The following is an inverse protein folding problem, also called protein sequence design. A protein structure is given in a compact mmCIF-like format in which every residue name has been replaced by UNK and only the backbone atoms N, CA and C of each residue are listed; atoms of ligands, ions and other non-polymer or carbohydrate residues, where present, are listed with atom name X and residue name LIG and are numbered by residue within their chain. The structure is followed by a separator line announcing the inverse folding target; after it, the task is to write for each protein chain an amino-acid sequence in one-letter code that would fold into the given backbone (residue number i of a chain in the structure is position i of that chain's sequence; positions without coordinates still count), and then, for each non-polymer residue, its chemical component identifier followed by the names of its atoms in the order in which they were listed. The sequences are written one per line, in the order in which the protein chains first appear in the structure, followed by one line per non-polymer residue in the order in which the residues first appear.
data_IF_850635858720
#
_entry.id   IF_850635858720
#
_cell.length_a   1.000
_cell.length_b   1.000
_cell.length_c   1.000
_cell.angle_alpha   90.00
_cell.angle_beta   90.00
_cell.angle_gamma   90.00
#
_symmetry.space_group_name_H-M   'P 1'
#
loop_
_entity.id
_entity.type
_entity.pdbx_description
1 polymer ?
#
# COMPACT_ATOMS: atom_id res chain seq x y z
N UNK A 1 -10.94 25.87 -0.38
CA UNK A 1 -11.55 25.96 1.10
C UNK A 1 -11.58 27.69 1.09
N UNK A 2 -10.93 28.39 1.57
CA UNK A 2 -10.79 29.85 1.55
C UNK A 2 -10.50 30.54 0.85
N UNK A 3 -10.11 30.06 -0.29
CA UNK A 3 -9.94 30.81 -1.60
C UNK A 3 -8.39 31.51 -1.93
N UNK A 4 -7.71 30.91 -0.57
CA UNK A 4 -6.30 31.33 -0.66
C UNK A 4 -5.40 32.01 0.38
N UNK A 5 -6.92 32.64 1.32
CA UNK A 5 -6.64 33.38 2.40
C UNK A 5 -5.68 32.89 3.22
N UNK A 6 -5.44 31.57 3.70
CA UNK A 6 -4.65 31.17 4.98
C UNK A 6 -3.77 30.24 4.18
N UNK A 7 -3.50 29.83 3.64
CA UNK A 7 -2.60 28.95 3.42
C UNK A 7 -1.61 29.78 1.93
N UNK A 8 -2.52 30.60 1.17
CA UNK A 8 -1.81 31.42 -0.07
C UNK A 8 -2.76 30.78 -1.31
N UNK A 9 -2.85 31.70 -2.44
CA UNK A 9 -3.58 31.75 -3.56
C UNK A 9 -3.04 30.52 -4.53
N UNK A 10 -1.29 30.17 -4.64
CA UNK A 10 -0.68 29.66 -5.36
C UNK A 10 0.14 29.02 -5.19
N UNK A 11 0.40 27.72 -5.35
CA UNK A 11 1.25 26.87 -4.66
C UNK A 11 2.98 26.97 -4.60
N UNK A 12 3.35 27.97 -5.36
CA UNK A 12 4.75 28.49 -4.87
C UNK A 12 4.52 29.27 -3.59
N UNK A 13 3.90 30.18 -3.47
CA UNK A 13 4.08 30.79 -2.32
C UNK A 13 3.78 30.16 -1.07
N UNK A 14 3.08 29.12 -1.12
CA UNK A 14 2.93 28.30 -0.04
C UNK A 14 4.31 27.19 0.32
N UNK A 15 4.19 26.60 -0.83
CA UNK A 15 5.90 26.34 -0.76
C UNK A 15 7.06 27.03 -0.37
N UNK A 16 7.07 28.20 -0.41
CA UNK A 16 8.56 28.84 0.16
C UNK A 16 7.87 29.32 1.45
N UNK A 17 6.96 28.98 1.46
CA UNK A 17 6.53 29.85 3.24
C UNK A 17 6.81 28.75 4.21
N UNK A 18 6.50 27.08 3.91
CA UNK A 18 6.41 26.07 4.34
C UNK A 18 7.50 24.80 4.16
N UNK A 19 7.82 25.21 3.09
CA UNK A 19 8.80 24.20 2.40
C UNK A 19 9.77 24.70 1.99
N UNK A 20 11.29 23.94 2.33
CA UNK A 20 12.40 24.14 1.95
C UNK A 20 12.91 23.34 0.66
N UNK A 21 13.59 23.16 -0.49
CA UNK A 21 14.18 22.43 -1.47
C UNK A 21 14.74 21.33 -0.82
N UNK A 22 14.32 20.14 -1.35
CA UNK A 22 15.43 18.82 -0.37
C UNK A 22 16.42 18.21 -2.02
N UNK A 23 15.49 17.87 -3.29
CA UNK A 23 16.30 17.27 -3.87
C UNK A 23 16.31 18.91 -4.82
N UNK A 24 17.22 19.03 -6.09
CA UNK A 24 17.26 20.02 -7.14
C UNK A 24 18.56 19.76 -8.09
N UNK A 25 18.67 20.16 -8.86
CA UNK A 25 19.95 20.53 -9.66
C UNK A 25 20.08 22.05 -10.20
N UNK A 26 20.71 22.83 -10.74
CA UNK A 26 20.43 24.11 -10.89
C UNK A 26 19.14 24.82 -11.23
N UNK A 27 18.31 23.85 -11.93
CA UNK A 27 17.14 24.50 -12.91
C UNK A 27 15.88 24.20 -12.04
N UNK A 28 15.93 22.48 -11.66
CA UNK A 28 14.72 22.09 -11.38
C UNK A 28 14.86 21.56 -10.00
N UNK A 29 13.67 22.03 -8.55
CA UNK A 29 13.62 21.19 -7.32
C UNK A 29 12.69 20.12 -7.77
N UNK A 30 13.02 19.38 -7.67
CA UNK A 30 12.66 17.50 -7.74
C UNK A 30 11.66 17.40 -6.35
N UNK A 31 12.21 17.63 -5.18
CA UNK A 31 11.34 17.35 -3.71
C UNK A 31 11.46 18.39 -2.67
N UNK A 32 10.84 18.39 -2.24
CA UNK A 32 10.25 19.60 -1.19
C UNK A 32 10.66 18.73 0.80
N UNK A 33 10.89 19.37 1.45
CA UNK A 33 10.87 19.03 2.77
C UNK A 33 9.97 20.33 3.59
N UNK A 34 9.51 19.74 4.45
CA UNK A 34 8.79 21.11 5.56
C UNK A 34 9.38 21.97 6.27
N UNK A 35 9.82 22.67 6.49
CA UNK A 35 10.53 24.05 7.26
C UNK A 35 10.25 23.71 8.84
N UNK A 36 10.85 23.54 9.37
CA UNK A 36 11.11 23.82 10.70
C UNK A 36 10.03 24.30 11.36
N UNK A 37 8.55 23.54 12.54
CA UNK A 37 7.59 23.83 12.72
C UNK A 37 6.40 24.26 11.62
N UNK A 38 6.71 24.12 10.17
CA UNK A 38 5.61 24.35 9.16
C UNK A 38 4.61 23.20 9.09
N UNK A 39 4.27 22.17 10.01
CA UNK A 39 3.36 21.22 9.98
C UNK A 39 2.18 21.87 10.93
N UNK A 40 3.08 22.75 12.22
CA UNK A 40 2.13 23.10 13.49
C UNK A 40 1.82 24.68 12.62
N UNK A 41 2.09 24.99 12.08
CA UNK A 41 1.57 27.01 11.26
C UNK A 41 0.61 26.13 10.19
N UNK A 42 0.69 25.19 9.60
CA UNK A 42 -0.32 24.83 8.38
C UNK A 42 -1.16 24.49 9.46
N UNK A 43 -1.43 23.62 10.05
CA UNK A 43 -2.45 23.33 11.41
C UNK A 43 -3.28 24.08 12.02
N UNK A 44 -2.55 25.39 12.66
CA UNK A 44 -2.92 26.64 13.27
C UNK A 44 -3.71 27.06 12.40
N UNK A 45 -3.55 27.47 10.89
CA UNK A 45 -4.40 28.07 9.98
C UNK A 45 -5.56 27.64 9.09
N UNK A 46 -5.48 26.62 9.82
CA UNK A 46 -6.73 25.94 8.86
C UNK A 46 -7.28 25.03 10.24
N UNK A 47 -7.57 25.58 11.40
CA UNK A 47 -7.91 24.34 12.78
C UNK A 47 -9.46 24.93 12.57
N UNK A 48 -9.72 26.28 12.12
CA UNK A 48 -11.09 26.49 13.25
C UNK A 48 -12.21 26.22 11.16
N UNK A 49 -11.37 26.12 9.89
CA UNK A 49 -12.12 25.05 9.43
C UNK A 49 -11.89 23.64 8.40
N UNK A 50 -11.03 23.08 9.30
CA UNK A 50 -10.88 21.72 8.98
C UNK A 50 -11.18 21.09 10.37
N UNK A 51 -12.30 19.83 9.95
CA UNK A 51 -12.04 18.86 11.16
C UNK A 51 -11.21 17.57 10.66
N UNK A 52 -10.75 17.21 11.43
CA UNK A 52 -10.22 15.81 10.91
C UNK A 52 -10.79 15.11 12.07
N UNK A 53 -11.20 14.05 11.76
CA UNK A 53 -12.16 12.64 12.43
C UNK A 53 -11.36 11.45 12.11
N UNK A 54 -10.86 10.56 13.10
CA UNK A 54 -10.93 9.03 12.72
C UNK A 54 -12.05 8.43 12.75
N UNK A 55 -12.42 7.62 11.76
CA UNK A 55 -14.08 6.64 12.30
C UNK A 55 -13.81 6.06 13.74
N UNK A 56 -13.11 5.11 13.77
CA UNK A 56 -12.62 4.85 14.84
C UNK A 56 -13.09 5.20 16.45
N UNK A 57 -12.95 6.95 16.30
CA UNK A 57 -13.37 7.53 17.42
C UNK A 57 -14.88 7.94 17.53
N UNK A 58 -15.40 7.61 16.86
CA UNK A 58 -17.00 8.06 16.54
C UNK A 58 -17.82 6.93 15.74
N UNK A 59 -17.56 6.18 15.35
CA UNK A 59 -18.52 4.96 15.05
C UNK A 59 -17.60 3.86 15.91
N UNK A 60 -18.70 2.71 15.55
CA UNK A 60 -18.76 1.36 15.96
C UNK A 60 -17.83 0.53 15.04
N UNK A 61 -17.06 0.43 15.22
CA UNK A 61 -16.18 -0.14 14.16
C UNK A 61 -15.97 -1.30 14.67
N UNK A 62 -15.79 -2.80 14.25
CA UNK A 62 -15.33 -3.97 14.11
C UNK A 62 -14.24 -3.89 14.80
N UNK A 63 -13.52 -4.95 16.02
CA UNK A 63 -11.82 -5.23 15.87
C UNK A 63 -11.47 -5.43 14.73
N UNK A 64 -10.37 -4.77 14.62
CA UNK A 64 -8.99 -5.00 13.42
C UNK A 64 -7.63 -5.69 14.03
N UNK A 65 -7.29 -6.71 12.83
CA UNK A 65 -6.41 -7.45 13.65
C UNK A 65 -5.47 -7.38 12.17
N UNK A 66 -4.10 -6.88 12.78
CA UNK A 66 -2.68 -6.94 11.57
C UNK A 66 -2.04 -7.86 11.94
N UNK A 67 -1.58 -8.87 10.86
CA UNK A 67 -0.68 -10.05 10.76
C UNK A 67 0.58 -9.87 9.53
N UNK A 68 1.59 -10.33 10.40
CA UNK A 68 2.56 -10.29 9.35
C UNK A 68 2.87 -11.94 9.06
N UNK A 69 3.08 -12.34 7.44
CA UNK A 69 2.81 -13.41 7.50
C UNK A 69 4.40 -13.57 6.42
N UNK A 70 5.51 -13.90 7.43
CA UNK A 70 7.26 -13.63 6.58
C UNK A 70 7.07 -14.92 5.93
N UNK A 71 7.74 -14.81 4.73
CA UNK A 71 8.30 -15.56 3.75
C UNK A 71 9.57 -15.21 3.71
N UNK A 72 10.79 -16.69 3.60
CA UNK A 72 12.60 -16.31 2.93
C UNK A 72 12.21 -16.90 2.11
N UNK A 73 13.27 -16.59 1.40
CA UNK A 73 14.16 -16.56 0.04
C UNK A 73 14.72 -17.71 0.22
N UNK A 74 15.07 -18.94 -0.77
CA UNK A 74 16.23 -19.42 -0.68
C UNK A 74 17.54 -18.84 -0.54
N UNK A 75 18.66 -19.68 -0.55
CA UNK A 75 20.50 -19.47 -0.64
C UNK A 75 20.31 -18.55 -2.10
N UNK A 76 20.14 -18.95 -3.56
CA UNK A 76 19.82 -19.12 -4.58
C UNK A 76 19.00 -17.39 -5.11
N UNK A 77 17.67 -17.79 -4.33
CA UNK A 77 17.16 -16.55 -4.89
C UNK A 77 17.69 -15.12 -4.28
N UNK A 78 18.01 -15.42 -2.72
CA UNK A 78 18.25 -14.59 -2.42
C UNK A 78 19.68 -13.82 -2.91
N UNK A 79 20.63 -14.51 -3.20
CA UNK A 79 21.99 -14.20 -3.69
C UNK A 79 21.63 -13.01 -5.05
N UNK A 80 20.89 -13.50 -6.12
CA UNK A 80 19.78 -12.94 -7.04
C UNK A 80 19.57 -11.41 -6.94
N UNK A 81 19.08 -11.45 -5.52
CA UNK A 81 18.01 -10.31 -5.08
C UNK A 81 19.28 -8.98 -4.41
N UNK A 82 20.47 -9.84 -3.72
CA UNK A 82 21.44 -9.05 -3.13
C UNK A 82 22.36 -8.50 -3.98
N UNK A 83 22.70 -9.22 -5.46
CA UNK A 83 23.42 -8.95 -6.25
C UNK A 83 23.19 -8.09 -6.61
N UNK A 84 21.84 -7.93 -7.30
CA UNK A 84 21.23 -6.89 -7.99
C UNK A 84 20.59 -5.43 -7.02
N UNK A 85 20.58 -6.16 -5.76
CA UNK A 85 20.42 -4.34 -4.68
C UNK A 85 22.02 -3.76 -4.71
N UNK A 86 22.91 -4.51 -4.97
CA UNK A 86 24.52 -3.92 -4.80
C UNK A 86 25.30 -3.42 -6.13
N UNK A 87 24.77 -4.45 -7.35
CA UNK A 87 25.22 -4.04 -8.60
C UNK A 87 24.25 -3.30 -9.67
N UNK A 88 23.43 -3.17 -9.00
CA UNK A 88 21.99 -2.99 -10.35
C UNK A 88 21.87 -3.53 -11.72
N UNK A 89 22.38 -4.50 -11.34
CA UNK A 89 22.36 -5.44 -12.69
C UNK A 89 22.75 -6.69 -12.20
N UNK A 90 21.68 -7.77 -12.80
CA UNK A 90 22.07 -9.34 -12.30
C UNK A 90 21.26 -10.10 -14.09
N UNK A 91 22.06 -11.59 -13.50
CA UNK A 91 21.67 -12.09 -14.81
C UNK A 91 20.80 -13.29 -13.91
N UNK A 92 19.24 -13.42 -14.63
CA UNK A 92 18.46 -14.25 -14.09
C UNK A 92 18.54 -15.15 -15.18
N UNK A 93 18.84 -16.36 -15.31
CA UNK A 93 18.51 -17.23 -16.26
C UNK A 93 19.65 -16.73 -18.16
N UNK A 94 19.08 -16.55 -18.96
CA UNK A 94 19.54 -15.70 -19.98
C UNK A 94 19.35 -14.45 -20.16
N UNK A 95 18.72 -13.88 -18.91
CA UNK A 95 18.51 -12.67 -19.39
C UNK A 95 18.81 -11.70 -18.41
N UNK A 96 19.27 -10.74 -18.75
CA UNK A 96 19.72 -9.36 -18.22
C UNK A 96 18.64 -8.34 -17.46
N UNK A 97 19.00 -8.07 -16.15
CA UNK A 97 18.51 -7.30 -15.31
C UNK A 97 18.93 -6.12 -15.10
N UNK A 98 18.28 -4.61 -15.01
CA UNK A 98 19.10 -3.64 -14.78
C UNK A 98 18.33 -2.57 -13.98
N UNK A 99 19.25 -1.55 -13.80
CA UNK A 99 18.11 -0.55 -13.12
C UNK A 99 19.39 0.94 -13.47
N UNK A 100 18.51 1.48 -14.67
CA UNK A 100 19.13 2.72 -14.38
C UNK A 100 19.31 4.05 -13.57
N UNK A 101 18.23 3.87 -12.34
CA UNK A 101 18.35 4.67 -11.30
C UNK A 101 17.79 4.21 -9.79
N UNK A 102 18.38 4.61 -8.77
CA UNK A 102 17.30 4.53 -7.32
C UNK A 102 16.39 4.27 -7.23
N UNK A 103 15.33 4.89 -7.89
CA UNK A 103 13.74 5.03 -8.24
C UNK A 103 13.63 3.57 -8.91
N UNK A 104 14.20 3.32 -9.85
CA UNK A 104 13.84 1.97 -10.46
C UNK A 104 14.15 0.73 -9.67
N UNK A 105 15.43 0.76 -9.54
CA UNK A 105 16.02 0.13 -8.25
C UNK A 105 14.96 -0.77 -7.21
N UNK A 106 14.33 0.36 -6.80
CA UNK A 106 13.38 0.16 -5.34
C UNK A 106 12.44 -0.41 -6.29
N UNK A 107 11.80 -0.61 -7.02
CA UNK A 107 10.72 -0.43 -7.89
C UNK A 107 11.14 -2.36 -8.46
N UNK A 108 12.10 -2.38 -8.62
CA UNK A 108 12.24 -3.79 -9.31
C UNK A 108 12.76 -4.44 -8.15
N UNK A 109 12.98 -3.87 -6.82
CA UNK A 109 13.31 -4.94 -5.52
C UNK A 109 11.94 -5.21 -4.91
N UNK A 110 10.96 -4.41 -5.14
CA UNK A 110 9.92 -4.73 -4.76
C UNK A 110 8.77 -5.86 -5.49
N UNK A 111 9.07 -5.87 -6.88
CA UNK A 111 8.66 -6.65 -8.14
C UNK A 111 9.47 -8.04 -7.54
N UNK A 112 10.64 -8.23 -7.34
CA UNK A 112 11.77 -9.20 -6.92
C UNK A 112 10.86 -9.66 -5.41
N UNK A 113 10.73 -8.86 -4.61
CA UNK A 113 10.41 -9.58 -3.15
C UNK A 113 8.77 -10.18 -3.36
N UNK A 114 7.78 -9.94 -4.21
CA UNK A 114 6.69 -10.40 -5.09
C UNK A 114 6.67 -11.72 -5.99
N UNK A 115 8.08 -11.90 -6.39
CA UNK A 115 8.72 -13.27 -6.86
C UNK A 115 8.57 -13.25 -8.22
N UNK A 116 8.88 -12.11 -8.99
CA UNK A 116 8.87 -12.20 -10.19
C UNK A 116 9.33 -10.48 -10.61
N UNK A 117 10.11 -10.00 -11.82
CA UNK A 117 10.35 -8.61 -12.26
C UNK A 117 10.20 -8.70 -13.74
N UNK A 118 10.07 -7.48 -13.94
CA UNK A 118 10.11 -7.26 -15.90
C UNK A 118 11.04 -6.73 -15.69
N UNK A 119 12.24 -7.13 -17.10
CA UNK A 119 13.19 -6.69 -17.56
C UNK A 119 13.42 -5.55 -18.14
N UNK A 120 14.02 -4.84 -19.14
CA UNK A 120 13.91 -3.92 -20.02
C UNK A 120 12.99 -3.88 -21.16
N UNK A 121 12.34 -5.19 -21.88
CA UNK A 121 11.74 -5.31 -22.54
C UNK A 121 10.42 -5.55 -22.56
N UNK A 122 10.12 -5.78 -21.19
CA UNK A 122 8.96 -6.17 -20.35
C UNK A 122 8.49 -7.72 -20.14
N UNK A 123 9.22 -8.00 -20.31
CA UNK A 123 9.31 -9.95 -20.29
C UNK A 123 9.52 -10.03 -18.52
N UNK A 124 8.35 -10.57 -17.82
CA UNK A 124 8.59 -10.93 -16.60
C UNK A 124 9.17 -12.19 -16.82
N UNK A 125 10.58 -11.99 -15.52
CA UNK A 125 11.14 -12.76 -15.35
C UNK A 125 11.19 -13.54 -13.91
N UNK A 126 10.81 -14.84 -13.99
CA UNK A 126 10.40 -15.15 -12.36
C UNK A 126 11.53 -15.94 -11.37
N UNK A 127 11.92 -15.39 -10.21
CA UNK A 127 12.46 -15.38 -9.05
C UNK A 127 12.12 -16.13 -8.10
N UNK A 128 10.87 -16.69 -7.71
CA UNK A 128 10.28 -17.61 -6.46
C UNK A 128 8.67 -17.20 -6.29
N UNK A 129 7.90 -18.54 -6.16
CA UNK A 129 6.73 -18.62 -5.83
C UNK A 129 6.32 -18.29 -3.85
N UNK A 130 7.34 -17.87 -3.03
CA UNK A 130 7.17 -17.60 -1.71
C UNK A 130 5.94 -17.54 -1.50
N UNK A 131 5.49 -16.18 -2.16
CA UNK A 131 4.22 -15.34 -1.31
C UNK A 131 3.14 -15.90 -2.12
N UNK A 132 2.93 -16.49 -3.45
CA UNK A 132 1.96 -17.72 -3.37
C UNK A 132 1.66 -18.32 -2.74
N UNK A 133 2.64 -19.45 -2.28
CA UNK A 133 2.83 -21.00 -1.27
C UNK A 133 1.95 -20.14 -0.28
N UNK A 134 2.75 -18.87 0.75
CA UNK A 134 2.02 -18.19 1.36
C UNK A 134 0.38 -17.88 1.42
N UNK A 135 0.04 -17.35 -0.16
CA UNK A 135 -1.31 -17.31 -0.33
C UNK A 135 -1.88 -18.48 -0.08
N UNK A 136 -1.49 -20.04 -0.56
CA UNK A 136 -2.03 -20.44 -0.55
C UNK A 136 -2.64 -21.26 0.68
N UNK A 137 -1.83 -21.36 1.62
CA UNK A 137 -1.65 -21.99 3.07
C UNK A 137 -3.01 -20.84 3.60
N UNK A 138 -2.72 -19.46 3.19
CA UNK A 138 -3.90 -18.16 3.88
C UNK A 138 -5.12 -18.62 3.51
N UNK A 139 -5.24 -19.70 1.80
CA UNK A 139 -6.77 -19.55 1.23
C UNK A 139 -7.16 -21.19 2.06
N UNK A 140 -6.44 -21.56 1.70
CA UNK A 140 -6.62 -23.30 3.10
C UNK A 140 -6.96 -22.72 4.36
N UNK A 141 -6.59 -22.19 5.22
CA UNK A 141 -6.84 -21.79 6.63
C UNK A 141 -7.97 -20.88 6.53
N UNK A 142 -8.60 -20.12 5.81
CA UNK A 142 -9.66 -19.40 5.56
C UNK A 142 -10.93 -20.37 5.57
N UNK A 143 -10.65 -21.76 5.04
CA UNK A 143 -11.36 -22.77 5.29
C UNK A 143 -13.35 -22.19 3.95
N UNK A 144 -12.85 -21.83 2.84
CA UNK A 144 -14.09 -21.51 2.42
C UNK A 144 -14.12 -19.85 3.03
N UNK A 145 -13.82 -19.07 3.28
CA UNK A 145 -14.38 -18.12 3.65
C UNK A 145 -13.83 -17.04 2.98
N UNK A 146 -14.37 -15.92 2.33
CA UNK A 146 -13.92 -15.03 1.48
C UNK A 146 -12.62 -14.15 1.50
N UNK A 147 -12.21 -14.26 0.99
CA UNK A 147 -10.85 -13.55 1.00
C UNK A 147 -10.16 -12.41 0.06
N UNK A 148 -10.26 -11.14 0.31
CA UNK A 148 -9.79 -10.01 -0.47
C UNK A 148 -8.67 -9.95 -0.67
N UNK A 149 -7.71 -10.23 -1.93
CA UNK A 149 -6.25 -10.34 -2.11
C UNK A 149 -6.04 -8.87 -2.72
N UNK A 150 -4.64 -7.66 -2.23
CA UNK A 150 -4.40 -6.76 -2.79
C UNK A 150 -3.21 -7.12 -3.10
N UNK A 151 -3.35 -6.93 -4.64
CA UNK A 151 -2.17 -7.04 -5.26
C UNK A 151 -1.81 -5.72 -5.87
N UNK A 152 0.06 -5.55 -6.74
CA UNK A 152 0.43 -4.31 -6.87
C UNK A 152 0.70 -4.32 -8.68
N UNK A 153 1.65 -5.46 -8.94
CA UNK A 153 1.76 -5.15 -10.31
C UNK A 153 1.01 -6.67 -11.28
N UNK A 154 1.01 -6.16 -12.60
CA UNK A 154 0.39 -6.94 -12.72
C UNK A 154 0.67 -8.49 -13.36
N UNK A 155 2.07 -8.65 -13.29
CA UNK A 155 2.71 -10.11 -13.26
C UNK A 155 2.15 -10.55 -12.02
N UNK A 156 2.10 -10.00 -10.55
CA UNK A 156 1.32 -10.71 -9.37
C UNK A 156 -0.10 -11.18 -9.92
N UNK A 157 -0.90 -10.11 -10.49
CA UNK A 157 -2.16 -10.70 -10.78
C UNK A 157 -2.06 -11.83 -11.88
N UNK A 158 -1.16 -12.09 -12.64
CA UNK A 158 -1.21 -13.10 -13.77
C UNK A 158 -0.85 -14.61 -12.88
N UNK A 159 0.05 -14.04 -11.79
CA UNK A 159 0.76 -15.56 -11.21
C UNK A 159 -0.58 -16.06 -10.58
N UNK A 160 -1.15 -14.80 -9.43
CA UNK A 160 -2.06 -15.56 -8.78
C UNK A 160 -3.21 -16.07 -9.77
N UNK A 161 -3.82 -15.58 -10.79
CA UNK A 161 -4.75 -16.32 -11.45
C UNK A 161 -4.04 -17.74 -12.21
N UNK A 162 -2.99 -17.80 -12.51
CA UNK A 162 -2.48 -19.29 -12.74
C UNK A 162 -2.63 -20.10 -11.57
N UNK A 163 -2.07 -20.01 -10.52
CA UNK A 163 -2.45 -20.87 -9.43
C UNK A 163 -3.85 -20.67 -8.61
N UNK A 164 -4.56 -19.78 -8.99
CA UNK A 164 -5.76 -19.79 -8.49
C UNK A 164 -6.69 -19.52 -9.58
N UNK A 165 -7.43 -20.79 -10.46
CA UNK A 165 -8.52 -20.05 -11.54
C UNK A 165 -9.80 -19.72 -11.08
N UNK A 166 -10.09 -20.21 -9.81
CA UNK A 166 -10.90 -19.61 -9.43
C UNK A 166 -11.47 -18.09 -8.93
N UNK A 167 -9.93 -17.47 -8.85
CA UNK A 167 -9.69 -15.87 -8.32
C UNK A 167 -10.16 -15.27 -9.26
N UNK A 168 -10.83 -14.00 -9.05
CA UNK A 168 -12.13 -12.77 -9.32
C UNK A 168 -11.42 -11.69 -9.21
N UNK A 169 -11.31 -10.74 -9.93
CA UNK A 169 -11.33 -8.90 -10.14
C UNK A 169 -12.00 -8.83 -9.53
N UNK A 170 -12.20 -7.68 -8.55
CA UNK A 170 -13.48 -6.42 -8.42
C UNK A 170 -13.55 -5.22 -9.18
N UNK A 171 -13.55 -5.54 -10.54
CA UNK A 171 -13.43 -4.42 -11.32
C UNK A 171 -15.23 -3.53 -11.94
N UNK A 172 -16.21 -4.59 -11.59
CA UNK A 172 -17.52 -4.45 -12.12
C UNK A 172 -19.36 -4.12 -10.84
N UNK A 173 -20.10 -3.66 -11.22
CA UNK A 173 -20.69 -3.66 -10.17
C UNK A 173 -21.69 -4.73 -9.76
N UNK A 174 -21.23 -5.51 -10.55
CA UNK A 174 -21.73 -7.48 -10.51
C UNK A 174 -20.80 -8.09 -9.64
N UNK A 175 -19.30 -7.55 -9.89
CA UNK A 175 -18.57 -8.58 -9.20
C UNK A 175 -18.58 -8.26 -7.73
N UNK A 176 -19.26 -6.97 -7.19
CA UNK A 176 -19.56 -6.12 -6.50
C UNK A 176 -20.62 -7.19 -5.70
N UNK A 177 -21.45 -6.96 -6.16
CA UNK A 177 -22.38 -7.86 -5.81
C UNK A 177 -22.33 -9.04 -5.86
N UNK A 178 -21.82 -10.07 -6.99
CA UNK A 178 -20.75 -11.30 -6.59
C UNK A 178 -20.60 -11.34 -5.38
N UNK A 179 -19.74 -10.37 -4.84
CA UNK A 179 -18.62 -10.68 -3.70
C UNK A 179 -19.78 -10.37 -2.60
N UNK A 180 -20.20 -9.58 -2.54
CA UNK A 180 -21.28 -9.26 -1.36
C UNK A 180 -22.59 -10.52 -0.69
N UNK A 181 -22.48 -10.96 -2.01
CA UNK A 181 -23.25 -12.29 -1.79
C UNK A 181 -22.57 -13.59 -1.22
N UNK A 182 -21.22 -13.50 -1.30
CA UNK A 182 -20.07 -14.55 -1.19
C UNK A 182 -20.27 -15.93 -1.71
N UNK A 183 -20.44 -14.87 -3.08
CA UNK A 183 -20.27 -15.88 -4.83
C UNK A 183 -18.27 -16.22 -5.15
N UNK A 184 -18.00 -14.98 -4.22
CA UNK A 184 -16.62 -15.19 -5.05
C UNK A 184 -15.84 -15.77 -3.76
N UNK A 185 -14.76 -16.18 -3.66
CA UNK A 185 -13.83 -16.87 -2.95
C UNK A 185 -12.71 -16.27 -2.22
N UNK A 186 -11.83 -15.79 -3.54
CA UNK A 186 -11.16 -15.23 -3.84
C UNK A 186 -11.29 -13.70 -4.90
N UNK A 187 -11.01 -12.84 -4.10
CA UNK A 187 -11.31 -11.35 -5.05
C UNK A 187 -10.10 -10.86 -4.98
N UNK A 188 -9.97 -10.32 -6.19
CA UNK A 188 -8.74 -9.58 -6.48
C UNK A 188 -8.83 -8.13 -6.87
N UNK A 189 -7.88 -7.15 -5.88
CA UNK A 189 -8.04 -5.97 -5.58
C UNK A 189 -6.76 -5.33 -5.98
N UNK A 190 -6.86 -3.96 -7.17
CA UNK A 190 -5.91 -2.92 -7.26
C UNK A 190 -6.22 -1.82 -5.90
N UNK A 191 -5.37 -1.78 -5.46
CA UNK A 191 -5.42 -0.76 -4.21
C UNK A 191 -5.68 0.44 -4.75
N UNK A 192 -5.15 1.18 -6.18
CA UNK A 192 -5.59 2.17 -7.09
C UNK A 192 -7.55 2.12 -7.29
N UNK A 193 -7.82 1.16 -7.26
CA UNK A 193 -9.32 1.09 -8.22
C UNK A 193 -10.13 0.45 -6.54
N UNK A 194 -9.32 0.74 -5.30
CA UNK A 194 -10.51 0.86 -4.17
C UNK A 194 -11.08 2.09 -4.01
N UNK A 195 -9.93 3.22 -4.82
CA UNK A 195 -10.48 4.52 -4.35
C UNK A 195 -12.32 4.98 -4.77
N UNK A 196 -12.66 3.99 -5.90
CA UNK A 196 -14.13 4.59 -6.02
C UNK A 196 -15.90 4.50 -5.38
N UNK A 197 -15.29 4.49 -3.62
CA UNK A 197 -16.10 4.16 -2.82
C UNK A 197 -16.96 2.73 -2.61
N UNK A 198 -16.12 1.99 -2.92
CA UNK A 198 -16.83 0.60 -3.12
C UNK A 198 -16.65 -0.38 -2.09
N UNK A 199 -17.90 -0.78 -1.72
CA UNK A 199 -19.02 -1.34 -0.34
C UNK A 199 -18.57 -2.43 -0.43
N UNK A 200 -17.76 -3.62 0.20
CA UNK A 200 -17.07 -4.28 0.62
C UNK A 200 -17.29 -5.67 1.44
N UNK A 201 -17.77 -5.04 2.55
CA UNK A 201 -17.64 -5.27 3.57
C UNK A 201 -18.95 -6.33 4.31
N UNK A 202 -19.91 -6.40 3.07
CA UNK A 202 -20.86 -7.59 3.71
C UNK A 202 -20.35 -8.85 2.94
N UNK A 203 -19.11 -8.89 1.97
CA UNK A 203 -18.90 -10.03 1.46
C UNK A 203 -17.58 -10.48 2.23
N UNK A 204 -16.83 -10.35 3.22
CA UNK A 204 -15.57 -11.17 3.58
C UNK A 204 -15.02 -10.02 4.92
N UNK A 205 -14.41 -10.65 5.56
CA UNK A 205 -13.49 -9.42 6.97
C UNK A 205 -11.86 -9.98 6.86
N UNK A 206 -11.25 -10.50 5.82
CA UNK A 206 -10.12 -10.93 5.63
C UNK A 206 -9.55 -10.19 3.93
N UNK A 207 -8.13 -9.15 4.79
CA UNK A 207 -7.62 -9.00 3.96
C UNK A 207 -5.81 -9.70 3.18
N UNK A 208 -5.70 -9.81 2.05
CA UNK A 208 -4.30 -10.01 2.13
C UNK A 208 -3.59 -9.59 1.16
N UNK A 209 -2.43 -8.33 2.00
CA UNK A 209 -1.53 -7.96 1.07
C UNK A 209 -0.48 -8.81 0.62
N UNK A 210 -0.63 -9.13 -0.63
CA UNK A 210 -0.01 -10.25 -1.35
C UNK A 210 1.47 -8.49 -2.23
N UNK A 211 0.54 -7.68 -2.49
CA UNK A 211 1.67 -6.77 -3.02
C UNK A 211 1.75 -5.11 -2.55
N UNK A 212 2.99 -4.81 -1.52
CA UNK A 212 2.36 -3.33 -0.98
C UNK A 212 2.93 -2.51 -1.60
N UNK A 213 2.43 -1.36 -0.75
CA UNK A 213 2.07 0.06 -1.95
C UNK A 213 3.08 0.93 -0.50
N UNK A 214 3.57 1.79 -1.20
CA UNK A 214 4.44 3.35 -0.76
C UNK A 214 3.30 4.17 -0.22
N UNK A 215 2.01 4.25 -1.08
CA UNK A 215 1.01 5.17 -0.38
C UNK A 215 0.17 5.16 0.48
N UNK A 216 0.24 5.86 1.77
CA UNK A 216 -0.23 5.57 3.18
C UNK A 216 -1.83 5.80 2.70
N UNK A 217 -2.28 6.52 1.48
CA UNK A 217 -3.36 6.37 1.52
C UNK A 217 -4.08 5.65 0.66
N UNK A 218 -4.02 4.76 -0.32
CA UNK A 218 -4.26 3.94 -1.13
C UNK A 218 -4.40 2.38 -0.34
N UNK A 219 -3.53 1.85 1.26
CA UNK A 219 -3.15 1.60 2.06
C UNK A 219 -4.29 1.59 3.06
N UNK A 220 -4.87 2.93 3.01
CA UNK A 220 -5.76 2.99 4.31
C UNK A 220 -7.54 2.88 3.36
N UNK A 221 -7.20 3.21 2.27
CA UNK A 221 -8.52 3.50 1.41
C UNK A 221 -8.97 1.58 1.17
N UNK A 222 -7.78 0.66 0.96
CA UNK A 222 -8.11 -0.72 0.69
C UNK A 222 -8.53 -0.91 1.71
N UNK A 223 -8.19 -1.05 3.00
CA UNK A 223 -8.30 -1.62 4.29
C UNK A 223 -9.80 -0.98 4.72
N UNK A 224 -10.08 0.10 4.50
CA UNK A 224 -11.23 0.54 4.67
C UNK A 224 -12.73 0.09 4.03
N UNK A 225 -12.41 -0.96 2.87
CA UNK A 225 -13.57 -1.70 2.11
C UNK A 225 -14.06 -2.62 2.76
N UNK A 226 -13.20 -3.17 3.82
CA UNK A 226 -14.07 -4.27 4.77
C UNK A 226 -14.05 -3.74 6.06
N UNK A 227 -12.98 -3.08 6.79
CA UNK A 227 -12.79 -2.30 8.08
C UNK A 227 -13.44 -1.24 7.80
N UNK A 228 -14.94 -1.20 8.27
CA UNK A 228 -15.98 0.82 8.13
C UNK A 228 -16.85 0.34 9.03
N UNK A 229 -17.72 0.86 9.28
CA UNK A 229 -19.11 0.80 10.13
C UNK A 229 -20.12 -0.57 9.60
N UNK A 230 -20.60 -1.07 10.02
CA UNK A 230 -21.31 -1.53 9.44
C UNK A 230 -20.96 -3.03 9.38
N UNK A 231 -19.40 -3.57 9.27
CA UNK A 231 -18.84 -4.84 9.21
C UNK A 231 -19.27 -5.95 11.03
N UNK A 232 -19.26 -6.35 10.46
CA UNK A 232 -20.10 -7.14 11.79
C UNK A 232 -18.73 -8.31 12.26
N UNK A 233 -18.07 -8.36 11.72
CA UNK A 233 -17.17 -9.50 12.28
C UNK A 233 -15.76 -8.70 12.22
N UNK A 234 -14.66 -9.12 13.24
CA UNK A 234 -13.24 -9.13 13.40
C UNK A 234 -12.57 -9.28 11.71
N UNK A 235 -12.11 -8.04 11.40
CA UNK A 235 -11.41 -7.44 10.25
C UNK A 235 -9.97 -8.29 10.82
N UNK A 236 -9.50 -9.27 9.58
CA UNK A 236 -7.98 -9.88 9.59
C UNK A 236 -7.36 -9.45 8.31
N UNK A 237 -6.44 -8.48 8.82
CA UNK A 237 -4.81 -8.38 7.88
C UNK A 237 -3.78 -8.40 7.64
N UNK A 238 -3.84 -9.93 6.72
CA UNK A 238 -2.74 -9.81 6.42
C UNK A 238 -1.45 -9.51 5.75
N UNK A 239 -0.32 -9.15 6.02
CA UNK A 239 0.98 -8.81 5.34
C UNK A 239 1.37 -10.11 4.95
N UNK A 240 1.92 -10.30 3.37
CA UNK A 240 2.85 -11.27 3.44
C UNK A 240 4.17 -10.67 2.91
N UNK A 241 5.44 -10.72 3.51
CA UNK A 241 6.66 -9.86 3.54
C UNK A 241 7.46 -11.24 3.58
N UNK A 242 8.40 -10.64 2.42
CA UNK A 242 9.37 -11.85 2.39
C UNK A 242 10.55 -10.97 3.06
N UNK A 243 11.01 -11.65 3.91
CA UNK A 243 11.92 -11.30 4.42
C UNK A 243 13.51 -10.50 4.38
N UNK A 244 14.02 -9.34 4.66
CA UNK A 244 15.23 -8.84 4.51
C UNK A 244 15.10 -7.98 3.48
N UNK A 245 14.27 -7.62 2.95
CA UNK A 245 13.52 -6.93 1.66
C UNK A 245 13.35 -5.40 1.33
N UNK A 246 12.53 -5.02 0.41
CA UNK A 246 12.40 -3.41 0.28
C UNK A 246 10.99 -3.99 1.04
N UNK A 247 10.19 -4.83 1.27
CA UNK A 247 8.58 -5.30 1.38
C UNK A 247 8.78 -3.97 3.12
N UNK A 248 9.65 -4.99 3.97
CA UNK A 248 10.09 -4.33 5.49
C UNK A 248 10.36 -2.87 5.42
N UNK A 249 10.75 -2.12 4.49
CA UNK A 249 10.50 -1.12 4.37
C UNK A 249 9.73 0.05 3.98
N UNK A 250 8.86 -0.91 3.03
CA UNK A 250 7.49 -0.36 3.01
C UNK A 250 6.94 -0.38 4.05
N UNK A 251 7.03 -1.36 4.99
CA UNK A 251 5.82 -1.65 6.11
C UNK A 251 6.35 -0.79 7.05
N UNK A 252 7.54 -0.12 7.56
CA UNK A 252 8.37 0.97 8.27
C UNK A 252 7.54 2.24 7.75
N UNK A 253 7.66 2.57 6.34
CA UNK A 253 7.34 3.61 5.89
C UNK A 253 5.88 4.06 6.16
N UNK A 254 4.94 2.72 6.06
CA UNK A 254 3.87 3.19 6.08
C UNK A 254 3.08 3.29 8.25
N UNK A 255 3.52 2.46 8.65
CA UNK A 255 3.24 2.59 10.12
C UNK A 255 4.04 4.21 10.34
N UNK A 256 5.28 4.53 9.76
CA UNK A 256 5.53 6.09 10.88
C UNK A 256 4.82 7.44 9.84
N UNK A 257 4.06 6.68 8.80
CA UNK A 257 3.63 7.95 8.32
C UNK A 257 2.04 7.72 8.75
N UNK A 258 1.50 6.63 9.32
CA UNK A 258 0.46 6.78 9.65
C UNK A 258 0.26 7.21 11.41
N UNK A 259 1.48 6.98 12.29
CA UNK A 259 1.81 7.65 13.36
C UNK A 259 2.37 9.13 13.64
N UNK A 260 2.60 9.64 12.16
CA UNK A 260 2.88 11.16 12.25
C UNK A 260 1.27 11.58 11.77
N UNK A 261 0.25 11.10 10.78
CA UNK A 261 -0.86 11.45 10.63
C UNK A 261 -1.78 11.34 11.66
N UNK A 262 -1.91 10.58 12.71
CA UNK A 262 -1.86 10.18 13.86
C UNK A 262 -2.09 11.56 15.08
N UNK A 263 -0.49 11.68 15.16
CA UNK A 263 -0.25 12.61 16.44
C UNK A 263 -0.95 14.13 15.82
N UNK A 264 -0.44 14.25 14.66
CA UNK A 264 -1.04 15.18 14.20
C UNK A 264 -2.47 16.00 14.31
N UNK A 265 -3.76 14.38 14.03
CA UNK A 265 -4.93 15.04 14.24
C UNK A 265 -5.28 15.26 15.72
N UNK A 266 -4.40 14.43 16.66
CA UNK A 266 -4.43 14.58 18.18
C UNK A 266 -3.73 15.91 18.20
N UNK A 267 -2.63 16.38 18.41
CA UNK A 267 -2.21 17.52 18.08
C UNK A 267 -3.50 18.41 18.00
N UNK A 268 -4.35 18.72 16.33
CA UNK A 268 -5.09 19.29 15.96
C UNK A 268 -6.32 19.34 17.16
N UNK A 269 -6.88 18.08 17.84
CA UNK A 269 -7.70 18.03 18.55
C UNK A 269 -7.69 18.30 20.47
N UNK A 270 -6.72 18.49 20.63
CA UNK A 270 -5.80 19.26 22.41
C UNK A 270 -6.09 20.63 22.01
N UNK A 271 -6.38 21.36 20.51
CA UNK A 271 -6.23 23.04 20.41
C UNK A 271 -7.68 23.14 20.53
N UNK A 272 -9.07 22.31 19.95
CA UNK A 272 -10.32 22.34 19.77
C UNK A 272 -11.05 22.05 21.04
N UNK A 273 -10.83 21.10 21.44
CA UNK A 273 -11.03 20.94 23.09
C UNK A 273 -10.56 21.39 24.54
N UNK A 274 -10.27 22.67 23.97
CA UNK A 274 -9.98 23.62 25.70
C UNK A 274 -10.77 24.94 25.94
#
# INVERSE_FOLDING_TARGET
LDMGQRLGRFITGYRERFFKPDKRNREIIYSYKPREGAEKAIYSLISDICISMKAVDYLDMPECIYNRVEVEMSRKERKIYDDFCRDMVVQIGEEELDAVSAGALSNKLLQMANGAVYNSDGKVLPIHDRKLDALEDLVEAANGKPLLVAYWYKHDLSRIRERFPQARCIDTSEDITDWNAGKIPLALLHPASAGHGLNLQEGGCTIVWFGLTWSLELYQQLNARLWRQGQKHTVVIHHIITKDTHDEDVMKALEKKDMRQSSLIEAVRARIGG
#
